data_IF_004284071457
#
_entry.id   IF_004284071457
#
_cell.length_a   1.000
_cell.length_b   1.000
_cell.length_c   1.000
_cell.angle_alpha   90.00
_cell.angle_beta   90.00
_cell.angle_gamma   90.00
#
_symmetry.space_group_name_H-M   'P 1'
#
loop_
_entity.id
_entity.type
_entity.pdbx_description
1 polymer ?
2 polymer ?
#
# COMPACT_ATOMS: atom_id res chain seq x y z
N UNK A 1 3.17 -9.74 12.36
CA UNK A 1 3.04 -8.65 11.40
C UNK A 1 3.67 -9.04 10.07
N UNK A 2 2.84 -9.53 9.16
CA UNK A 2 3.31 -9.92 7.83
C UNK A 2 2.46 -9.23 6.78
N UNK A 3 3.12 -8.46 5.92
CA UNK A 3 2.43 -7.73 4.87
C UNK A 3 3.26 -7.72 3.60
N UNK A 4 2.75 -7.09 2.55
CA UNK A 4 3.48 -7.02 1.28
C UNK A 4 4.46 -5.85 1.32
N UNK A 5 5.62 -6.03 0.72
CA UNK A 5 6.64 -5.00 0.70
C UNK A 5 6.66 -4.28 -0.64
N UNK A 6 6.11 -3.07 -0.66
CA UNK A 6 6.07 -2.26 -1.87
C UNK A 6 6.94 -1.02 -1.68
N UNK A 7 7.77 -0.72 -2.67
CA UNK A 7 8.65 0.43 -2.58
C UNK A 7 8.31 1.51 -3.60
N UNK A 8 7.87 2.67 -3.10
CA UNK A 8 7.53 3.80 -3.95
C UNK A 8 6.54 3.49 -5.05
N UNK A 9 7.04 3.39 -6.27
CA UNK A 9 6.21 3.11 -7.45
C UNK A 9 5.36 1.86 -7.25
N UNK A 10 5.97 0.83 -6.67
CA UNK A 10 5.27 -0.42 -6.43
C UNK A 10 4.11 -0.20 -5.46
N UNK A 11 4.34 0.64 -4.47
CA UNK A 11 3.33 0.94 -3.47
C UNK A 11 2.20 1.77 -4.10
N UNK A 12 2.60 2.88 -4.70
CA UNK A 12 1.66 3.79 -5.35
C UNK A 12 0.78 3.05 -6.35
N UNK A 13 1.40 2.21 -7.17
CA UNK A 13 0.69 1.44 -8.19
C UNK A 13 -0.37 0.54 -7.57
N UNK A 14 -0.01 -0.13 -6.48
CA UNK A 14 -0.93 -1.02 -5.80
C UNK A 14 -2.07 -0.24 -5.13
N UNK A 15 -1.74 0.90 -4.55
CA UNK A 15 -2.73 1.74 -3.88
C UNK A 15 -3.74 2.30 -4.87
N UNK A 16 -3.25 2.96 -5.92
CA UNK A 16 -4.14 3.56 -6.91
C UNK A 16 -5.02 2.50 -7.58
N UNK A 17 -4.48 1.29 -7.70
CA UNK A 17 -5.22 0.19 -8.32
C UNK A 17 -6.45 -0.15 -7.48
N UNK A 18 -6.23 -0.31 -6.17
CA UNK A 18 -7.32 -0.63 -5.25
C UNK A 18 -8.28 0.54 -5.14
N UNK A 19 -7.74 1.74 -4.98
CA UNK A 19 -8.55 2.94 -4.85
C UNK A 19 -9.46 3.12 -6.07
N UNK A 20 -8.91 2.87 -7.26
CA UNK A 20 -9.69 3.00 -8.49
C UNK A 20 -10.77 1.92 -8.56
N UNK A 21 -10.38 0.68 -8.30
CA UNK A 21 -11.32 -0.44 -8.34
C UNK A 21 -12.50 -0.21 -7.40
N UNK A 22 -12.24 0.40 -6.25
CA UNK A 22 -13.27 0.69 -5.26
C UNK A 22 -14.18 1.82 -5.72
N UNK A 23 -13.71 2.62 -6.68
CA UNK A 23 -14.49 3.73 -7.18
C UNK A 23 -15.31 3.30 -8.40
N UNK A 24 -14.91 2.18 -9.02
CA UNK A 24 -15.61 1.67 -10.18
C UNK A 24 -16.74 0.74 -9.75
N UNK A 25 -16.42 -0.22 -8.89
N UNK B 1 9.86 5.16 8.54
CA UNK B 1 8.84 5.57 9.50
C UNK B 1 7.52 5.89 8.81
N UNK B 2 7.62 6.38 7.59
CA UNK B 2 6.44 6.72 6.81
C UNK B 2 5.76 5.46 6.28
N UNK B 3 4.45 5.54 6.04
CA UNK B 3 3.67 4.39 5.56
C UNK B 3 4.24 3.83 4.26
N UNK B 4 4.57 4.70 3.32
CA UNK B 4 5.12 4.28 2.04
C UNK B 4 6.58 3.87 2.21
N UNK B 5 7.28 4.65 3.01
CA UNK B 5 8.70 4.43 3.30
C UNK B 5 8.94 3.08 3.98
N UNK B 6 8.22 2.81 5.07
CA UNK B 6 8.39 1.56 5.81
C UNK B 6 7.81 0.38 5.03
N UNK B 7 7.10 0.66 3.96
CA UNK B 7 6.52 -0.40 3.14
C UNK B 7 7.64 -1.17 2.43
N UNK B 8 8.80 -0.53 2.33
CA UNK B 8 9.96 -1.13 1.70
C UNK B 8 10.82 -1.82 2.76
N UNK B 9 10.24 -1.99 3.94
CA UNK B 9 10.93 -2.64 5.04
C UNK B 9 9.97 -3.58 5.77
N UNK B 10 8.99 -2.99 6.46
CA UNK B 10 8.00 -3.77 7.19
C UNK B 10 6.98 -4.34 6.21
N UNK B 11 6.28 -3.45 5.52
CA UNK B 11 5.30 -3.88 4.56
C UNK B 11 3.90 -3.40 4.91
N UNK B 12 3.08 -3.24 3.89
CA UNK B 12 1.70 -2.79 4.08
C UNK B 12 0.73 -3.87 3.63
N UNK B 13 -0.34 -4.04 4.38
CA UNK B 13 -1.35 -5.04 4.06
C UNK B 13 -2.41 -4.41 3.15
N UNK B 14 -3.21 -5.25 2.50
CA UNK B 14 -4.26 -4.77 1.61
C UNK B 14 -5.22 -3.85 2.33
N UNK B 15 -5.57 -4.23 3.54
CA UNK B 15 -6.48 -3.47 4.38
C UNK B 15 -5.94 -2.07 4.65
N UNK B 16 -4.65 -2.01 4.93
CA UNK B 16 -3.96 -0.74 5.21
C UNK B 16 -4.07 0.19 4.02
N UNK B 17 -3.98 -0.38 2.82
CA UNK B 17 -4.07 0.40 1.59
C UNK B 17 -5.49 0.91 1.40
N UNK B 18 -6.47 0.09 1.77
CA UNK B 18 -7.87 0.46 1.65
C UNK B 18 -8.18 1.64 2.56
N UNK B 19 -7.45 1.73 3.66
CA UNK B 19 -7.62 2.82 4.62
C UNK B 19 -7.10 4.11 4.01
N UNK B 20 -6.20 3.96 3.04
CA UNK B 20 -5.61 5.10 2.34
C UNK B 20 -6.49 5.48 1.17
N UNK B 21 -7.35 4.55 0.78
CA UNK B 21 -8.27 4.74 -0.33
C UNK B 21 -9.51 5.50 0.11
N UNK B 22 -9.32 6.75 0.51
#
# INVERSE_FOLDING_TARGET
>A
KESVRLCGLEYIRTVIYICASSRWX
>B
QDLQTLCCTDGCSMTDLSALCX
#
